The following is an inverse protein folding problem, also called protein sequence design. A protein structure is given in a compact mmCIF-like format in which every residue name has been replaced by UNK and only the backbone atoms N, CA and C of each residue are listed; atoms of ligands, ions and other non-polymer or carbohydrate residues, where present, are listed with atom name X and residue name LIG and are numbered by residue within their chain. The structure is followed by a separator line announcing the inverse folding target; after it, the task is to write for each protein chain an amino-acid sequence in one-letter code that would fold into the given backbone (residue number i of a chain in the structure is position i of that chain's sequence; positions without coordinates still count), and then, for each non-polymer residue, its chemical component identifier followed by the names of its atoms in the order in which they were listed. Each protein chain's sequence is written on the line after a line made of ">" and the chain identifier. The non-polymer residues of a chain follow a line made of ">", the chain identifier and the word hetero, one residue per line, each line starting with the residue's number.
data_IF_274842372435
#
_entry.id   IF_274842372435
#
_cell.length_a   1.000
_cell.length_b   1.000
_cell.length_c   1.000
_cell.angle_alpha   90.00
_cell.angle_beta   90.00
_cell.angle_gamma   90.00
#
_symmetry.space_group_name_H-M   'P 1'
#
loop_
_entity.id
_entity.type
_entity.pdbx_description
1 polymer ?
#
# COMPACT_ATOMS: atom_id res chain seq x y z
N UNK A 1 -1.95 -3.28 14.65
CA UNK A 1 -0.32 -4.22 13.80
C UNK A 1 0.25 -2.90 13.42
N UNK A 2 1.88 -3.51 13.66
CA UNK A 2 2.95 -2.66 12.79
C UNK A 2 3.36 -3.07 11.79
N UNK A 3 3.58 -2.36 10.42
CA UNK A 3 4.09 -2.65 9.06
C UNK A 3 5.15 -1.85 8.78
N UNK A 4 6.24 -2.44 8.08
CA UNK A 4 6.77 -1.58 7.30
C UNK A 4 6.59 -1.68 6.02
N UNK A 5 6.18 -0.01 5.09
CA UNK A 5 5.70 0.41 4.35
C UNK A 5 6.29 1.03 3.86
N UNK A 6 6.36 1.73 2.07
CA UNK A 6 6.57 2.50 1.66
C UNK A 6 5.06 3.39 1.51
N UNK A 7 5.30 5.11 1.73
CA UNK A 7 6.33 5.83 1.66
C UNK A 7 6.56 6.33 2.69
N UNK A 8 7.70 6.65 3.08
CA UNK A 8 8.49 7.18 4.11
C UNK A 8 7.54 8.25 5.11
N UNK A 9 7.76 8.22 6.20
CA UNK A 9 6.88 8.92 7.18
C UNK A 9 7.53 10.68 6.65
N UNK A 10 6.90 11.83 6.27
CA UNK A 10 7.99 13.33 5.73
C UNK A 10 8.15 13.78 7.02
N UNK A 11 7.86 12.83 8.23
CA UNK A 11 8.46 14.09 9.66
C UNK A 11 9.08 13.57 9.82
N UNK A 12 9.79 12.03 9.32
CA UNK A 12 10.72 11.20 10.73
C UNK A 12 11.47 10.19 9.73
N UNK A 13 11.46 10.18 8.39
CA UNK A 13 11.93 9.38 7.53
C UNK A 13 11.56 7.40 8.17
N UNK A 14 10.71 7.72 9.36
CA UNK A 14 10.03 5.71 9.66
C UNK A 14 9.50 5.48 8.46
N UNK A 15 9.56 4.16 8.22
CA UNK A 15 8.84 3.41 7.18
C UNK A 15 7.71 2.59 8.20
N UNK A 16 7.83 2.43 9.68
CA UNK A 16 7.02 1.85 10.31
C UNK A 16 5.48 2.40 10.29
N UNK A 17 4.46 2.09 9.79
CA UNK A 17 2.82 2.48 10.58
C UNK A 17 2.36 1.46 10.86
N UNK A 18 1.40 2.12 11.85
CA UNK A 18 0.53 1.84 12.98
C UNK A 18 -0.79 1.47 12.08
N UNK A 19 -1.20 0.34 11.99
CA UNK A 19 -2.53 0.26 11.03
C UNK A 19 -3.64 -0.06 12.29
N UNK A 20 -4.64 0.20 11.87
CA UNK A 20 -5.45 0.30 13.38
C UNK A 20 -6.30 -1.51 12.97
N UNK A 21 -6.56 -1.89 14.76
CA UNK A 21 -6.52 -2.98 14.96
C UNK A 21 -7.93 -3.64 14.28
N UNK A 22 -8.91 -3.22 14.03
CA UNK A 22 -10.22 -3.88 13.08
C UNK A 22 -11.78 -2.88 12.87
N UNK A 23 -11.73 -2.13 12.18
CA UNK A 23 -13.35 -2.20 11.42
C UNK A 23 -12.64 -0.89 10.27
N UNK A 24 -13.78 -1.44 9.43
CA UNK A 24 -13.64 -0.28 8.03
C UNK A 24 -13.39 0.92 7.75
N UNK A 25 -14.63 1.17 8.73
CA UNK A 25 -15.32 2.20 8.28
C UNK A 25 -14.69 4.33 8.44
N UNK A 26 -14.11 3.92 9.73
CA UNK A 26 -13.61 5.51 9.99
C UNK A 26 -11.91 4.86 10.69
N UNK A 27 -11.09 4.40 10.25
CA UNK A 27 -10.07 4.54 11.09
C UNK A 27 -8.45 5.21 10.85
N UNK A 28 -7.70 5.92 11.36
CA UNK A 28 -6.55 6.52 10.28
C UNK A 28 -5.52 5.62 11.12
N UNK A 29 -4.23 5.89 9.45
CA UNK A 29 -3.07 5.32 9.81
C UNK A 29 -1.99 6.20 9.89
N UNK A 30 -1.41 5.79 11.01
CA UNK A 30 -0.20 6.62 11.46
C UNK A 30 1.22 6.13 11.60
N UNK A 31 2.06 7.31 11.60
CA UNK A 31 3.57 6.28 11.84
C UNK A 31 4.03 6.09 13.16
N UNK A 32 4.61 4.78 13.69
CA UNK A 32 5.11 4.41 14.72
C UNK A 32 6.08 5.14 15.50
N UNK A 33 6.92 6.04 14.78
CA UNK A 33 7.98 6.58 15.24
C UNK A 33 7.76 8.05 15.38
N UNK A 34 6.79 8.58 15.00
CA UNK A 34 6.58 10.46 15.32
C UNK A 34 4.66 10.28 15.51
N UNK A 35 3.85 9.75 15.42
CA UNK A 35 2.66 10.06 15.22
C UNK A 35 2.01 10.43 14.18
N UNK A 36 2.77 11.04 13.41
CA UNK A 36 2.10 11.61 12.14
C UNK A 36 0.83 10.71 11.02
N UNK A 37 -0.07 11.63 10.99
CA UNK A 37 -0.96 10.87 10.62
C UNK A 37 -0.99 10.56 8.89
N UNK A 38 -1.69 9.98 8.54
CA UNK A 38 -1.64 9.51 6.69
C UNK A 38 -2.98 9.45 5.94
N UNK A 39 -4.02 9.76 7.29
CA UNK A 39 -5.17 9.87 6.63
C UNK A 39 -6.10 8.21 7.39
N UNK A 40 -7.14 8.02 7.10
CA UNK A 40 -8.18 6.80 6.68
C UNK A 40 -7.21 5.84 5.98
N UNK A 41 -7.75 5.17 6.64
CA UNK A 41 -6.66 3.64 5.75
C UNK A 41 -7.42 3.21 4.52
N UNK A 42 -8.73 3.40 4.33
CA UNK A 42 -9.24 3.34 2.95
C UNK A 42 -8.40 4.58 1.46
N UNK A 43 -8.30 5.67 2.31
CA UNK A 43 -7.48 6.88 1.45
C UNK A 43 -6.15 6.44 0.95
N UNK A 44 -5.70 5.48 2.00
CA UNK A 44 -4.15 5.71 2.39
C UNK A 44 -3.95 4.32 1.29
N UNK A 45 -5.10 3.21 1.18
CA UNK A 45 -4.73 1.84 0.43
C UNK A 45 -5.17 2.77 -0.87
N UNK A 46 -6.01 3.20 -1.23
CA UNK A 46 -5.95 3.88 -2.58
C UNK A 46 -5.02 4.64 -3.02
N UNK A 47 -3.53 4.74 -2.46
CA UNK A 47 -2.46 5.12 -3.09
C UNK A 47 -1.54 4.34 -3.69
N UNK A 48 -1.87 2.87 -2.86
CA UNK A 48 -1.13 2.07 -4.10
C UNK A 48 -1.91 1.24 -4.82
N UNK A 49 -2.94 1.70 -5.06
CA UNK A 49 -3.86 0.93 -6.06
C UNK A 49 -3.41 1.11 -8.13
N UNK A 50 -3.13 2.56 -7.99
CA UNK A 50 -2.24 2.85 -9.15
C UNK A 50 -0.66 2.02 -9.46
N UNK A 51 0.03 2.13 -8.28
CA UNK A 51 1.08 0.95 -8.17
C UNK A 51 0.79 -0.69 -8.70
N UNK A 52 -0.72 -0.82 -8.31
CA UNK A 52 -0.58 -2.18 -8.34
C UNK A 52 -1.28 -2.75 -10.09
N UNK A 53 -2.09 -1.45 -10.57
CA UNK A 53 -2.02 -1.30 -12.07
C UNK A 53 -1.48 -0.96 -13.04
N UNK A 54 0.03 -0.29 -12.42
CA UNK A 54 1.30 -0.72 -13.38
C UNK A 54 1.88 -2.01 -13.08
N UNK A 55 2.08 -2.32 -12.41
CA UNK A 55 2.56 -4.15 -12.16
C UNK A 55 1.63 -4.91 -12.77
N UNK A 56 0.63 -5.37 -12.91
CA UNK A 56 -0.32 -6.06 -13.61
C UNK A 56 0.06 -5.52 -14.82
N UNK A 57 -0.30 -4.50 -15.48
CA UNK A 57 0.00 -4.31 -17.05
C UNK A 57 1.23 -4.38 -17.60
N UNK A 58 2.20 -4.54 -16.98
CA UNK A 58 3.69 -4.79 -17.09
C UNK A 58 3.78 -6.56 -16.91
N UNK A 59 3.38 -7.32 -16.39
CA UNK A 59 3.33 -8.21 -15.98
C UNK A 59 2.33 -9.17 -17.12
N UNK A 60 1.30 -8.58 -17.75
CA UNK A 60 0.47 -8.86 -18.73
C UNK A 60 1.25 -8.65 -20.09
N UNK A 61 2.47 -7.61 -20.07
CA UNK A 61 3.18 -7.72 -21.47
C UNK A 61 4.44 -8.19 -21.18
N UNK A 62 4.39 -9.22 -20.13
CA UNK A 62 5.39 -10.06 -20.16
C UNK A 62 4.96 -11.48 -19.86
N UNK A 63 3.76 -11.46 -19.91
CA UNK A 63 3.26 -13.10 -19.98
C UNK A 63 3.89 -13.73 -21.61
N UNK A 64 4.39 -14.55 -21.39
CA UNK A 64 4.87 -15.60 -23.25
C UNK A 64 3.26 -15.50 -23.71
N UNK A 65 3.14 -15.74 -25.21
CA UNK A 65 1.54 -15.79 -25.43
C UNK A 65 2.20 -18.07 -25.24
N UNK A 66 1.73 -18.10 -24.69
CA UNK A 66 1.94 -19.55 -24.58
C UNK A 66 0.71 -20.48 -25.47
N UNK A 67 0.77 -20.42 -26.77
CA UNK A 67 -0.15 -20.79 -27.71
C UNK A 67 -0.07 -22.67 -28.00
N UNK A 68 -0.16 -23.19 -26.88
CA UNK A 68 -0.17 -24.34 -26.49
C UNK A 68 -1.73 -24.75 -27.17
N UNK A 69 -2.16 -25.19 -28.21
CA UNK A 69 -3.18 -25.55 -28.44
C UNK A 69 -3.08 -27.11 -28.52
N UNK A 70 -3.79 -27.80 -28.55
CA UNK A 70 -3.65 -29.19 -28.05
C UNK A 70 -2.82 -30.53 -28.61
#
# INVERSE_FOLDING_TARGET
>A
MKVQTRPECPKCGSRVKRFPPGREDQYHVYCDGCGHDFGRFDYFQAQFRHVLDELEAHLKEHEPSNNGAP
#
